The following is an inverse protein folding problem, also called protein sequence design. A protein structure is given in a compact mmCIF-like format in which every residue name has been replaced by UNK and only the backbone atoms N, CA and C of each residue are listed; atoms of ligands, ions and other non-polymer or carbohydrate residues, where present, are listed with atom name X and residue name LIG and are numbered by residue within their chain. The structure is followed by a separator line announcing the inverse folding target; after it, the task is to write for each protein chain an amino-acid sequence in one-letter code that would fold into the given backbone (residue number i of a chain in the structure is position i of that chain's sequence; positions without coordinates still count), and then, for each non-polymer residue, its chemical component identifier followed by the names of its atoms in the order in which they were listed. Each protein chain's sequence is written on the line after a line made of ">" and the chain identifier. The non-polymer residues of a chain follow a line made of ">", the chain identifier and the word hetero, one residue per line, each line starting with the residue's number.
data_IF_841554458617
#
_entry.id   IF_841554458617
#
_cell.length_a   1.000
_cell.length_b   1.000
_cell.length_c   1.000
_cell.angle_alpha   90.00
_cell.angle_beta   90.00
_cell.angle_gamma   90.00
#
_symmetry.space_group_name_H-M   'P 1'
#
loop_
_entity.id
_entity.type
_entity.pdbx_description
1 polymer ?
#
# COMPACT_ATOMS: atom_id res chain seq x y z
N UNK A 1 41.37 15.12 -10.21
CA UNK A 1 40.37 14.57 -10.71
C UNK A 1 39.94 13.60 -9.01
N UNK A 2 39.36 13.90 -8.06
CA UNK A 2 39.63 13.58 -6.79
C UNK A 2 38.39 12.58 -6.96
N UNK A 3 38.60 11.16 -7.47
CA UNK A 3 37.82 9.78 -7.73
C UNK A 3 36.82 9.61 -6.38
N UNK A 4 35.54 9.45 -6.50
CA UNK A 4 34.70 8.87 -5.66
C UNK A 4 35.54 8.00 -4.45
N UNK A 5 34.98 8.09 -3.20
CA UNK A 5 35.43 7.18 -2.22
C UNK A 5 34.52 5.64 -2.81
N UNK A 6 34.86 4.82 -2.33
CA UNK A 6 34.52 3.68 -2.74
C UNK A 6 32.91 3.84 -2.20
N UNK A 7 33.07 3.98 -0.65
CA UNK A 7 31.70 4.34 0.22
C UNK A 7 30.62 5.23 -0.78
N UNK A 8 30.76 6.60 -1.31
CA UNK A 8 30.30 6.90 -1.78
C UNK A 8 29.83 6.45 -3.47
N UNK A 9 30.50 5.96 -4.16
CA UNK A 9 29.60 5.04 -5.06
C UNK A 9 28.79 3.91 -4.35
N UNK A 10 28.98 3.22 -3.74
CA UNK A 10 28.04 2.25 -2.95
C UNK A 10 26.87 3.37 -2.95
N UNK A 11 27.14 4.22 -2.24
CA UNK A 11 25.84 5.54 -1.93
C UNK A 11 25.18 5.38 -3.03
N UNK A 12 25.45 6.11 -4.19
CA UNK A 12 25.13 6.70 -5.16
C UNK A 12 24.13 5.42 -6.37
N UNK A 13 24.96 4.29 -5.69
CA UNK A 13 24.28 2.76 -6.55
C UNK A 13 22.85 2.81 -5.53
N UNK A 14 23.35 2.64 -4.63
CA UNK A 14 22.25 2.79 -3.42
C UNK A 14 21.06 3.81 -3.71
N UNK A 15 20.83 4.97 -3.66
CA UNK A 15 20.34 6.26 -3.95
C UNK A 15 19.45 5.74 -5.98
N UNK A 16 20.44 5.44 -6.64
CA UNK A 16 19.77 5.28 -7.89
C UNK A 16 18.97 3.95 -7.88
N UNK A 17 19.44 3.19 -7.04
CA UNK A 17 18.01 2.11 -7.00
C UNK A 17 16.56 2.35 -6.57
N UNK A 18 17.06 2.88 -5.45
CA UNK A 18 15.80 3.78 -4.94
C UNK A 18 15.01 4.94 -5.60
N UNK A 19 15.58 5.20 -6.15
CA UNK A 19 14.90 6.67 -7.18
C UNK A 19 14.27 5.70 -8.00
N UNK A 20 14.59 4.85 -8.76
CA UNK A 20 14.21 4.01 -9.95
C UNK A 20 12.68 3.32 -9.64
N UNK A 21 12.68 3.18 -8.47
CA UNK A 21 11.73 1.95 -7.68
C UNK A 21 10.52 3.10 -6.48
N UNK A 22 10.99 4.34 -6.29
CA UNK A 22 10.70 5.21 -5.92
C UNK A 22 8.74 5.83 -7.03
N UNK A 23 7.62 5.19 -5.98
CA UNK A 23 6.48 5.50 -6.28
C UNK A 23 6.18 6.74 -7.41
N UNK A 24 7.35 7.87 -6.65
CA UNK A 24 6.71 9.43 -7.33
C UNK A 24 6.92 9.26 -8.68
N UNK A 25 8.44 8.84 -8.84
CA UNK A 25 8.64 8.88 -9.93
C UNK A 25 9.09 8.03 -10.76
N UNK A 26 8.14 6.55 -10.59
CA UNK A 26 7.33 5.24 -11.48
C UNK A 26 6.19 5.48 -11.70
N UNK A 27 5.01 5.99 -11.19
CA UNK A 27 4.02 5.76 -10.65
C UNK A 27 3.14 6.65 -12.02
N UNK A 28 3.47 7.45 -12.01
CA UNK A 28 2.71 8.65 -12.81
C UNK A 28 2.74 8.17 -14.35
N UNK A 29 3.51 7.17 -14.64
CA UNK A 29 3.27 7.05 -16.51
C UNK A 29 2.87 5.44 -16.31
N UNK A 30 2.02 4.78 -14.91
CA UNK A 30 1.07 3.57 -15.30
C UNK A 30 -0.10 4.04 -14.87
N UNK A 31 -0.27 5.21 -14.69
CA UNK A 31 -2.19 5.62 -14.07
C UNK A 31 -2.55 5.32 -15.30
N UNK A 32 -4.11 4.99 -15.27
CA UNK A 32 -4.85 4.95 -16.19
C UNK A 32 -5.25 6.23 -16.37
N UNK A 33 -6.00 6.21 -17.53
CA UNK A 33 -7.05 7.35 -17.77
C UNK A 33 -8.18 6.90 -16.57
N UNK A 34 -8.30 8.64 -16.52
CA UNK A 34 -10.12 8.82 -15.08
C UNK A 34 -11.05 8.14 -16.40
N UNK A 35 -11.97 7.55 -14.96
CA UNK A 35 -13.16 6.70 -15.80
C UNK A 35 -14.05 8.10 -16.27
N UNK A 36 -15.39 7.38 -16.33
CA UNK A 36 -16.96 8.18 -16.93
C UNK A 36 -17.17 8.77 -15.27
N UNK A 37 -17.25 8.10 -14.19
CA UNK A 37 -17.32 8.37 -12.84
C UNK A 37 -16.27 8.62 -11.76
N UNK A 38 -16.79 7.61 -11.02
CA UNK A 38 -15.18 8.19 -9.91
C UNK A 38 -14.35 7.11 -9.75
N UNK A 39 -13.30 7.70 -9.15
CA UNK A 39 -12.15 7.05 -9.05
C UNK A 39 -11.88 6.50 -7.53
N UNK A 40 -12.03 4.99 -7.26
CA UNK A 40 -11.95 4.92 -5.98
C UNK A 40 -10.26 4.01 -5.54
N UNK A 41 -9.12 4.46 -4.93
CA UNK A 41 -8.09 3.99 -4.77
C UNK A 41 -7.90 3.57 -3.34
N UNK A 42 -7.47 1.62 -3.80
CA UNK A 42 -7.44 1.08 -2.35
C UNK A 42 -6.23 0.47 -2.71
N UNK A 43 -4.85 1.05 -1.80
CA UNK A 43 -3.65 0.77 -1.48
C UNK A 43 -3.15 -0.25 -0.19
N UNK A 44 -2.34 -1.25 -0.41
CA UNK A 44 -1.76 -2.36 0.54
C UNK A 44 -0.46 -2.37 0.66
N UNK A 45 0.20 -2.49 1.55
CA UNK A 45 1.76 -2.66 1.74
C UNK A 45 2.23 -1.98 2.30
N UNK A 46 3.93 -2.08 2.45
CA UNK A 46 5.24 -1.12 3.09
C UNK A 46 5.10 -0.21 2.38
N UNK A 47 4.61 0.48 1.26
CA UNK A 47 4.61 1.50 0.58
C UNK A 47 3.16 2.18 0.04
N UNK A 48 2.26 1.49 0.63
CA UNK A 48 1.29 1.75 0.12
C UNK A 48 0.58 3.83 0.43
N UNK A 49 1.28 3.94 1.68
CA UNK A 49 1.24 5.81 1.54
C UNK A 49 2.18 6.45 0.91
N UNK A 50 2.87 5.89 0.52
CA UNK A 50 3.60 6.47 -0.55
C UNK A 50 3.17 6.13 -1.99
N UNK A 51 2.51 5.24 -2.48
CA UNK A 51 1.78 4.96 -3.31
C UNK A 51 0.90 5.91 -3.81
N UNK A 52 0.24 5.97 -2.61
CA UNK A 52 -1.59 6.52 -2.64
C UNK A 52 -1.14 8.04 -2.81
N UNK A 53 0.17 8.87 -2.01
CA UNK A 53 0.53 10.29 -2.22
C UNK A 53 0.61 10.18 -3.83
N UNK A 54 1.80 9.35 -4.48
CA UNK A 54 1.93 9.71 -5.61
C UNK A 54 0.93 9.93 -6.65
N UNK A 55 0.06 8.85 -6.68
CA UNK A 55 -1.47 8.80 -7.48
C UNK A 55 -2.10 10.06 -7.20
N UNK A 56 -2.23 10.79 -5.97
CA UNK A 56 -3.17 11.50 -5.80
C UNK A 56 -2.42 12.87 -6.38
N UNK A 57 -1.08 13.00 -5.83
CA UNK A 57 -0.74 14.30 -6.60
C UNK A 57 -0.53 14.27 -8.27
N UNK A 58 -1.09 13.11 -8.80
CA UNK A 58 -0.41 13.24 -10.24
C UNK A 58 -2.05 12.48 -10.67
N UNK A 59 -3.22 11.97 -10.19
CA UNK A 59 -4.55 12.26 -10.50
C UNK A 59 -5.68 13.01 -10.66
N UNK A 60 -6.17 13.77 -11.93
CA UNK A 60 -6.87 15.01 -12.09
C UNK A 60 -8.48 15.06 -12.12
N UNK A 61 -9.10 13.93 -11.85
CA UNK A 61 -9.99 13.35 -11.59
C UNK A 61 -10.56 13.62 -10.19
N UNK A 62 -11.84 13.65 -10.03
CA UNK A 62 -12.43 12.73 -8.98
C UNK A 62 -11.92 11.74 -7.98
N UNK A 63 -11.23 11.64 -7.07
CA UNK A 63 -10.52 10.13 -6.33
C UNK A 63 -10.74 10.69 -4.75
N UNK A 64 -11.26 9.10 -3.93
CA UNK A 64 -11.26 8.97 -2.68
C UNK A 64 -10.57 7.78 -2.71
N UNK A 65 -10.77 7.31 -1.09
CA UNK A 65 -9.58 6.01 -0.92
C UNK A 65 -9.34 5.84 -0.08
N UNK A 66 -8.46 4.59 0.35
CA UNK A 66 -8.05 4.43 1.26
C UNK A 66 -7.01 3.29 1.16
N UNK A 67 -5.37 4.15 1.88
CA UNK A 67 -4.47 3.22 1.87
C UNK A 67 -4.37 2.60 3.51
N UNK A 68 -3.99 1.03 3.46
CA UNK A 68 -3.10 0.24 4.37
C UNK A 68 -1.59 0.48 4.84
N UNK A 69 -1.08 1.02 5.55
CA UNK A 69 0.24 0.97 5.93
C UNK A 69 0.96 0.21 7.16
N UNK A 70 1.92 0.07 7.26
CA UNK A 70 2.37 -0.47 8.90
C UNK A 70 2.59 1.26 9.95
N UNK A 71 2.66 0.94 10.99
CA UNK A 71 2.76 1.72 12.27
C UNK A 71 4.19 2.85 11.63
N UNK A 72 3.79 4.06 11.96
CA UNK A 72 5.18 5.31 11.17
C UNK A 72 5.99 5.21 9.84
N UNK A 73 5.15 4.56 9.17
CA UNK A 73 4.72 4.84 7.95
C UNK A 73 3.64 5.63 7.01
N UNK A 74 2.73 6.64 7.44
CA UNK A 74 1.57 6.91 7.22
C UNK A 74 2.68 7.86 6.20
N UNK A 75 1.59 8.74 5.30
CA UNK A 75 2.20 9.61 4.89
C UNK A 75 0.53 10.49 4.37
N UNK A 76 0.72 11.93 4.45
CA UNK A 76 -0.62 12.76 4.46
C UNK A 76 -1.11 12.69 2.95
N UNK A 77 -2.56 12.68 3.14
CA UNK A 77 -3.10 12.92 1.69
C UNK A 77 -4.35 13.42 1.77
N UNK A 78 -5.00 14.09 0.85
CA UNK A 78 -5.73 15.33 0.92
C UNK A 78 -7.19 14.40 0.77
N UNK A 79 -7.18 13.33 -0.34
CA UNK A 79 -8.30 12.92 -0.35
C UNK A 79 -8.02 11.16 0.01
N UNK A 80 -6.85 10.73 0.19
CA UNK A 80 -6.93 9.23 0.68
C UNK A 80 -6.75 9.31 1.93
N UNK A 81 -7.81 8.51 2.89
CA UNK A 81 -7.52 8.10 4.03
C UNK A 81 -6.14 6.88 4.51
N UNK A 82 -5.56 7.22 5.21
CA UNK A 82 -4.15 6.67 5.36
C UNK A 82 -4.88 6.08 6.97
N UNK A 83 -4.53 4.75 7.10
CA UNK A 83 -4.72 3.35 7.78
C UNK A 83 -3.28 2.93 8.32
N UNK A 84 -2.73 2.85 9.39
CA UNK A 84 -2.03 2.03 9.99
C UNK A 84 -2.12 1.03 10.68
N UNK A 85 -1.27 -0.19 10.05
CA UNK A 85 -1.81 -1.17 10.82
C UNK A 85 -0.40 -1.82 11.07
N UNK A 86 -1.09 -3.12 11.89
CA UNK A 86 0.38 -4.12 12.09
C UNK A 86 0.81 -5.38 11.30
N UNK A 87 2.58 -5.06 11.50
CA UNK A 87 3.45 -5.68 10.12
C UNK A 87 4.18 -6.43 11.00
N UNK A 88 5.09 -7.53 10.83
CA UNK A 88 4.75 -8.98 10.41
C UNK A 88 3.16 -9.80 11.01
N UNK A 89 3.03 -9.30 12.20
CA UNK A 89 1.68 -10.10 12.30
C UNK A 89 0.29 -8.96 12.15
N UNK A 90 -0.76 -9.23 11.57
CA UNK A 90 -1.90 -8.32 11.55
C UNK A 90 -2.70 -8.12 12.40
N UNK A 91 -3.43 -7.11 12.65
CA UNK A 91 -4.15 -6.56 14.03
C UNK A 91 -5.63 -6.09 13.24
N UNK A 92 -6.21 -5.59 14.55
CA UNK A 92 -7.50 -5.11 14.29
C UNK A 92 -7.62 -3.73 13.30
N UNK A 93 -6.80 -3.05 13.71
CA UNK A 93 -6.77 -2.43 12.32
C UNK A 93 -6.36 -2.74 10.92
N UNK A 94 -6.17 -3.03 10.59
CA UNK A 94 -5.63 -4.11 9.58
C UNK A 94 -7.11 -5.13 9.01
N UNK A 95 -7.35 -5.53 9.69
CA UNK A 95 -9.02 -6.28 9.60
C UNK A 95 -9.95 -5.58 9.22
N UNK A 96 -10.35 -4.33 10.05
CA UNK A 96 -11.03 -2.69 9.83
C UNK A 96 -10.96 -2.58 8.38
N UNK A 97 -9.63 -1.81 8.13
CA UNK A 97 -9.33 -1.62 7.04
C UNK A 97 -9.35 -2.94 5.49
N UNK A 98 -9.31 -3.84 5.85
CA UNK A 98 -9.76 -4.69 4.90
C UNK A 98 -11.61 -5.19 4.94
N UNK A 99 -12.16 -5.43 5.78
CA UNK A 99 -13.29 -4.92 5.44
C UNK A 99 -13.99 -3.56 4.99
N UNK A 100 -13.84 -2.43 4.83
CA UNK A 100 -13.66 -1.26 4.27
C UNK A 100 -13.25 -1.03 2.83
N UNK A 101 -12.39 -1.69 2.75
CA UNK A 101 -11.83 -2.36 1.15
C UNK A 101 -12.73 -3.10 0.09
N UNK A 102 -13.35 -4.03 1.25
CA UNK A 102 -14.77 -4.84 0.44
C UNK A 102 -15.94 -3.93 0.42
N UNK A 103 -16.48 -3.40 1.08
CA UNK A 103 -17.15 -2.15 1.42
C UNK A 103 -16.94 -1.13 -0.13
N UNK A 104 -15.96 -0.66 -0.19
CA UNK A 104 -15.39 0.22 -0.72
C UNK A 104 -15.92 -0.09 -1.97
N UNK A 105 -15.19 -1.40 -2.58
CA UNK A 105 -15.28 -2.19 -3.82
C UNK A 105 -16.84 -2.46 -4.52
N UNK A 106 -17.47 -3.06 -3.41
CA UNK A 106 -18.73 -3.58 -3.53
C UNK A 106 -19.55 -2.06 -4.26
N UNK A 107 -19.48 -1.25 -3.83
CA UNK A 107 -20.06 0.39 -3.90
C UNK A 107 -19.83 0.87 -4.91
N UNK A 108 -19.00 0.20 -5.82
CA UNK A 108 -18.53 0.84 -7.38
C UNK A 108 -19.90 0.49 -8.35
N UNK A 109 -19.52 1.20 -9.73
CA UNK A 109 -20.49 0.75 -11.02
C UNK A 109 -19.81 0.83 -12.19
N UNK A 110 -20.10 0.43 -12.93
CA UNK A 110 -19.72 -0.57 -14.42
C UNK A 110 -18.92 1.28 -15.03
N UNK A 111 -18.75 2.26 -14.61
CA UNK A 111 -18.65 3.84 -14.97
C UNK A 111 -17.53 4.04 -14.03
N UNK A 112 -17.27 3.65 -12.96
CA UNK A 112 -16.37 4.16 -11.64
C UNK A 112 -15.27 2.73 -12.13
N UNK A 113 -13.77 3.23 -11.61
CA UNK A 113 -12.21 2.49 -11.71
C UNK A 113 -12.11 2.24 -10.12
N UNK A 114 -11.87 0.94 -10.06
CA UNK A 114 -11.09 0.52 -8.72
C UNK A 114 -9.60 0.57 -9.31
N UNK A 115 -8.96 1.41 -8.67
CA UNK A 115 -7.26 1.51 -8.81
C UNK A 115 -6.37 0.76 -7.47
N UNK A 116 -6.42 -0.56 -7.35
CA UNK A 116 -5.48 -0.84 -6.61
C UNK A 116 -4.02 -0.84 -6.41
N UNK A 117 -3.51 -0.73 -5.65
CA UNK A 117 -1.98 -0.31 -5.79
C UNK A 117 -1.53 -1.62 -4.57
N UNK A 118 -0.76 -2.21 -4.63
CA UNK A 118 -0.17 -3.11 -3.94
C UNK A 118 1.49 -3.23 -4.00
N UNK A 119 1.79 -3.18 -2.57
CA UNK A 119 3.24 -3.68 -2.33
C UNK A 119 3.52 -4.70 -1.07
N UNK A 120 4.82 -4.96 -0.89
CA UNK A 120 5.42 -6.12 -0.12
C UNK A 120 5.05 -5.54 1.10
N UNK A 121 4.23 -6.75 1.84
CA UNK A 121 3.37 -7.09 3.32
C UNK A 121 2.10 -6.65 3.14
N UNK A 122 1.57 -6.74 2.08
CA UNK A 122 -0.32 -6.30 2.00
C UNK A 122 -0.88 -7.56 2.96
N UNK A 123 -0.52 -8.81 3.08
CA UNK A 123 -0.81 -9.70 3.76
C UNK A 123 -1.08 -9.71 4.86
N UNK A 124 -0.07 -9.33 5.40
CA UNK A 124 -0.42 -8.70 7.03
C UNK A 124 -0.85 -7.27 7.22
N UNK A 125 -0.96 -6.62 6.56
CA UNK A 125 -1.26 -5.43 6.48
C UNK A 125 -2.86 -4.91 6.05
N UNK A 126 -3.44 -5.93 5.51
CA UNK A 126 -5.09 -6.57 4.91
C UNK A 126 -5.45 -7.65 4.83
N UNK A 127 -6.23 -8.18 6.08
CA UNK A 127 -6.29 -9.17 6.43
C UNK A 127 -7.86 -9.16 7.07
N UNK A 128 -8.44 -10.24 6.31
CA UNK A 128 -10.27 -10.73 6.75
C UNK A 128 -9.96 -12.23 6.56
N UNK A 129 -9.82 -12.75 8.27
CA UNK A 129 -9.82 -14.37 7.65
C UNK A 129 -11.31 -15.15 7.36
N UNK A 130 -10.89 -15.77 6.67
CA UNK A 130 -11.88 -16.86 6.00
C UNK A 130 -13.30 -17.07 7.14
N UNK A 131 -14.37 -17.22 6.22
CA UNK A 131 -15.52 -17.78 7.51
C UNK A 131 -15.10 -18.90 8.44
N UNK A 132 -15.41 -18.53 9.47
CA UNK A 132 -15.35 -19.44 10.65
C UNK A 132 -13.67 -19.85 11.48
N UNK A 133 -12.87 -18.92 10.77
CA UNK A 133 -11.57 -18.69 11.18
C UNK A 133 -11.55 -17.27 11.60
N UNK A 134 -10.84 -17.01 13.22
CA UNK A 134 -10.95 -15.78 13.82
C UNK A 134 -9.43 -14.86 13.57
N UNK A 135 -9.12 -13.44 13.81
CA UNK A 135 -8.11 -13.43 14.13
C UNK A 135 -6.92 -13.63 14.66
N UNK A 136 -7.26 -14.49 16.02
CA UNK A 136 -6.14 -15.04 16.56
C UNK A 136 -5.80 -16.45 16.18
N UNK A 137 -6.43 -16.99 15.29
CA UNK A 137 -6.03 -18.04 14.43
C UNK A 137 -5.31 -17.93 13.26
N UNK A 138 -5.98 -16.46 13.00
CA UNK A 138 -4.66 -15.52 11.99
C UNK A 138 -3.57 -15.72 12.40
N UNK A 139 -3.31 -15.03 13.71
CA UNK A 139 -2.28 -14.57 14.67
C UNK A 139 -1.24 -15.93 14.54
N UNK A 140 -1.92 -16.93 14.89
CA UNK A 140 -1.04 -18.19 15.57
C UNK A 140 -0.55 -18.85 14.29
N UNK A 141 -1.21 -18.85 13.30
CA UNK A 141 -0.79 -19.46 12.14
C UNK A 141 1.07 -18.63 11.42
N UNK A 142 0.21 -17.39 11.86
CA UNK A 142 1.25 -16.21 10.89
C UNK A 142 2.96 -16.20 11.84
N UNK A 143 2.41 -16.47 13.61
CA UNK A 143 3.51 -16.96 14.25
C UNK A 143 4.42 -17.91 13.87
N UNK A 144 3.67 -19.06 13.50
CA UNK A 144 4.23 -20.36 13.24
C UNK A 144 5.46 -19.76 12.21
N UNK A 145 4.67 -19.77 11.11
CA UNK A 145 5.74 -19.68 9.38
C UNK A 145 6.70 -18.85 9.72
N UNK A 146 6.49 -17.49 10.66
CA UNK A 146 7.56 -16.73 10.84
C UNK A 146 8.56 -17.31 11.78
N UNK A 147 8.22 -18.07 12.80
CA UNK A 147 9.46 -19.20 13.78
C UNK A 147 10.24 -19.99 12.71
N UNK A 148 9.47 -20.86 11.93
CA UNK A 148 9.68 -21.93 10.80
C UNK A 148 10.81 -21.53 10.00
N UNK A 149 10.68 -20.01 9.62
CA UNK A 149 11.73 -19.33 8.50
C UNK A 149 10.83 -19.81 6.95
N UNK A 150 9.68 -19.80 6.81
CA UNK A 150 9.53 -20.38 5.83
C UNK A 150 8.60 -18.98 4.91
#
# INVERSE_FOLDING_TARGET
>A
MTGLSERDFLRDLFDAAVAAADPANVLPAHLPAPPKGRTVLLAAGKAAASMAHAAEQNWSADLTGLAVTRYGHGLHCDRIEIIEAGHPLPDAAGQGAARRFLEQAAALTEDDLLLCLISGGASALLVEPANGLSLDDKHAITRALLHSGA
#
